data_IF_998779344507
#
_entry.id   IF_998779344507
#
_cell.length_a   1.000
_cell.length_b   1.000
_cell.length_c   1.000
_cell.angle_alpha   90.00
_cell.angle_beta   90.00
_cell.angle_gamma   90.00
#
_symmetry.space_group_name_H-M   'P 1'
#
loop_
_entity.id
_entity.type
_entity.pdbx_description
1 polymer ?
#
# COMPACT_ATOMS: atom_id res chain seq x y z
N UNK A 1 20.72 -10.42 -23.45
CA UNK A 1 19.54 -10.50 -23.48
C UNK A 1 19.13 -9.03 -22.74
N UNK A 2 18.48 -8.29 -23.71
CA UNK A 2 17.62 -6.92 -22.70
C UNK A 2 16.77 -7.54 -21.65
N UNK A 3 17.57 -6.96 -20.58
CA UNK A 3 16.79 -7.08 -19.12
C UNK A 3 15.86 -5.76 -19.47
N UNK A 4 14.52 -6.20 -19.93
CA UNK A 4 13.30 -5.26 -20.02
C UNK A 4 13.61 -5.21 -18.10
N UNK A 5 13.72 -3.98 -17.54
CA UNK A 5 13.57 -3.78 -15.98
C UNK A 5 11.70 -3.39 -16.04
N UNK A 6 11.50 -4.85 -14.73
CA UNK A 6 10.14 -4.93 -14.66
C UNK A 6 9.97 -3.49 -13.94
N UNK A 7 8.87 -2.47 -14.41
CA UNK A 7 8.67 -1.53 -13.50
C UNK A 7 8.69 -1.33 -12.01
N UNK A 8 9.60 -0.44 -11.38
CA UNK A 8 9.27 -0.56 -10.09
C UNK A 8 7.74 0.06 -9.62
N UNK A 9 7.24 0.12 -8.40
CA UNK A 9 5.71 0.23 -7.76
C UNK A 9 5.35 1.74 -8.44
N UNK A 10 6.14 2.74 -8.37
CA UNK A 10 6.07 4.11 -8.67
C UNK A 10 5.96 4.03 -10.53
N UNK A 11 6.62 3.91 -11.48
CA UNK A 11 6.40 3.49 -12.41
C UNK A 11 4.70 3.18 -13.00
N UNK A 12 4.65 1.94 -11.65
CA UNK A 12 3.26 1.18 -12.42
C UNK A 12 1.82 1.59 -11.96
N UNK A 13 1.95 2.85 -10.90
CA UNK A 13 1.07 3.08 -10.54
C UNK A 13 1.10 4.65 -11.27
N UNK A 14 2.13 5.52 -11.49
CA UNK A 14 1.89 6.65 -12.02
C UNK A 14 0.59 6.80 -12.94
N UNK A 15 0.66 5.37 -14.19
CA UNK A 15 -0.15 5.92 -15.46
C UNK A 15 -1.88 6.18 -14.72
N UNK A 16 -1.82 5.52 -13.60
CA UNK A 16 -3.00 4.96 -13.08
C UNK A 16 -3.71 6.27 -12.25
N UNK A 17 -2.70 7.21 -11.34
CA UNK A 17 -2.68 8.06 -10.86
C UNK A 17 -3.39 8.64 -11.66
N UNK A 18 -2.18 9.65 -12.85
CA UNK A 18 -2.86 10.06 -13.86
C UNK A 18 -4.20 10.23 -14.31
N UNK A 19 -4.77 8.86 -14.56
CA UNK A 19 -5.71 8.38 -14.66
C UNK A 19 -7.17 8.69 -14.07
N UNK A 20 -7.13 8.76 -12.87
CA UNK A 20 -7.39 9.09 -11.74
C UNK A 20 -8.25 10.12 -10.98
N UNK A 21 -9.43 11.02 -10.76
CA UNK A 21 -9.71 11.77 -10.12
C UNK A 21 -9.12 12.07 -9.10
N UNK A 22 -8.32 13.32 -8.76
CA UNK A 22 -7.37 13.43 -7.42
C UNK A 22 -8.61 13.28 -6.07
N UNK A 23 -9.39 13.57 -6.07
CA UNK A 23 -10.94 13.47 -5.18
C UNK A 23 -10.69 11.73 -4.52
N UNK A 24 -10.06 10.80 -5.87
CA UNK A 24 -10.72 9.12 -5.54
C UNK A 24 -9.15 8.61 -5.24
N UNK A 25 -8.02 9.44 -4.85
CA UNK A 25 -6.71 9.20 -4.96
C UNK A 25 -6.62 8.55 -3.41
N UNK A 26 -6.79 8.85 -2.69
CA UNK A 26 -7.02 8.08 -1.02
C UNK A 26 -7.81 6.70 -0.83
N UNK A 27 -8.73 6.46 -2.12
CA UNK A 27 -9.84 5.17 -1.93
C UNK A 27 -8.82 4.01 -3.02
N UNK A 28 -7.76 4.77 -4.02
CA UNK A 28 -7.22 4.13 -4.90
C UNK A 28 -5.85 3.13 -3.67
N UNK A 29 -5.64 4.20 -3.17
CA UNK A 29 -4.66 3.91 -2.43
C UNK A 29 -4.37 2.88 -1.02
N UNK A 30 -6.33 3.30 -0.86
CA UNK A 30 -6.49 2.38 -0.16
C UNK A 30 -6.88 0.96 -0.12
N UNK A 31 -7.12 0.62 -1.74
CA UNK A 31 -7.24 -0.38 -2.41
C UNK A 31 -5.72 -1.05 -2.79
N UNK A 32 -5.06 -0.70 -2.59
CA UNK A 32 -3.88 -1.15 -2.66
C UNK A 32 -3.47 -1.79 -1.66
N UNK A 33 -3.33 -1.00 0.12
CA UNK A 33 -2.63 -1.67 1.02
C UNK A 33 -3.72 -3.27 1.57
N UNK A 34 -4.82 -3.05 0.76
CA UNK A 34 -6.03 -4.75 0.84
C UNK A 34 -4.67 -5.61 -0.21
N UNK A 35 -4.34 -5.48 -0.57
CA UNK A 35 -3.43 -6.06 -1.65
C UNK A 35 -2.02 -6.15 -1.18
N UNK A 36 -1.33 -5.51 -0.26
CA UNK A 36 -0.22 -5.58 0.46
C UNK A 36 -0.50 -6.10 1.67
N UNK A 37 -1.54 -5.94 1.97
CA UNK A 37 -2.18 -7.12 3.06
C UNK A 37 -2.27 -8.27 2.69
N UNK A 38 -2.34 -9.08 1.63
CA UNK A 38 -2.64 -10.38 0.94
C UNK A 38 -0.90 -10.59 1.00
N UNK A 39 -0.06 -9.74 0.24
CA UNK A 39 1.13 -9.67 0.22
C UNK A 39 1.69 -10.17 1.09
N UNK A 40 1.28 -9.48 2.50
CA UNK A 40 2.07 -9.61 3.85
C UNK A 40 1.50 -10.98 4.39
N UNK A 41 0.05 -11.45 4.30
CA UNK A 41 0.12 -12.93 4.14
C UNK A 41 0.61 -13.98 3.77
N UNK A 42 1.12 -13.86 1.95
CA UNK A 42 1.57 -14.67 1.39
C UNK A 42 2.95 -15.04 2.06
N UNK A 43 3.69 -13.94 2.49
CA UNK A 43 5.00 -13.87 3.07
C UNK A 43 4.93 -14.79 4.11
N UNK A 44 4.02 -14.58 5.04
CA UNK A 44 3.86 -15.53 6.77
C UNK A 44 3.48 -16.94 6.15
N UNK A 45 2.82 -17.36 5.62
CA UNK A 45 2.55 -18.44 4.85
C UNK A 45 3.97 -19.56 4.10
N UNK A 46 4.80 -18.02 3.43
CA UNK A 46 5.74 -19.03 3.17
C UNK A 46 7.59 -19.40 3.48
N UNK A 47 6.99 -18.42 5.26
CA UNK A 47 8.33 -18.09 6.32
C UNK A 47 8.33 -19.10 6.61
N UNK A 48 9.51 -19.72 7.42
CA UNK A 48 9.54 -20.81 8.78
C UNK A 48 9.66 -20.60 9.91
N UNK A 49 10.06 -18.82 10.32
CA UNK A 49 10.86 -18.82 11.62
C UNK A 49 9.39 -17.85 11.84
N UNK A 50 9.02 -18.45 12.92
CA UNK A 50 7.57 -18.18 14.04
C UNK A 50 8.11 -16.31 14.53
N UNK A 51 8.76 -15.80 14.42
CA UNK A 51 8.86 -14.21 14.60
C UNK A 51 8.50 -13.51 13.38
N UNK A 52 8.78 -14.08 12.28
CA UNK A 52 8.45 -13.33 11.09
C UNK A 52 7.27 -13.72 10.78
N UNK A 53 6.93 -14.67 10.93
CA UNK A 53 5.34 -15.31 10.49
C UNK A 53 4.19 -14.69 11.77
N UNK A 54 4.43 -14.13 12.73
CA UNK A 54 4.09 -13.18 14.00
C UNK A 54 4.41 -11.79 13.52
N UNK A 55 5.46 -11.39 13.03
CA UNK A 55 5.75 -9.86 12.39
C UNK A 55 5.12 -9.57 10.81
N UNK A 56 4.56 -10.17 10.09
CA UNK A 56 4.29 -10.38 8.99
C UNK A 56 2.74 -10.56 8.92
N UNK A 57 2.13 -11.24 9.90
CA UNK A 57 0.63 -11.50 10.07
C UNK A 57 0.53 -9.71 10.95
N UNK A 58 1.08 -8.86 11.57
CA UNK A 58 1.00 -7.53 12.11
C UNK A 58 0.80 -6.99 10.98
N UNK A 59 2.04 -6.78 9.93
CA UNK A 59 2.05 -6.41 9.17
C UNK A 59 0.61 -6.06 8.43
N UNK A 60 -0.01 -7.23 7.63
CA UNK A 60 -1.09 -7.68 7.09
C UNK A 60 -2.50 -7.08 7.79
N UNK A 61 -2.44 -7.11 8.99
CA UNK A 61 -3.27 -6.15 9.61
C UNK A 61 -3.43 -4.91 9.72
N UNK A 62 -1.91 -4.33 9.94
CA UNK A 62 -2.23 -3.05 9.50
C UNK A 62 -2.40 -2.47 8.57
N UNK A 63 -2.07 -3.31 7.15
CA UNK A 63 -2.44 -2.81 6.06
C UNK A 63 -3.88 -2.66 5.79
N UNK A 64 -4.87 -3.86 6.72
CA UNK A 64 -6.51 -3.89 6.67
C UNK A 64 -6.74 -2.94 7.37
N UNK A 65 -6.02 -2.29 8.41
CA UNK A 65 -6.65 -1.63 9.27
C UNK A 65 -6.49 0.52 8.64
N UNK A 66 -5.46 0.32 8.28
CA UNK A 66 -5.22 1.35 6.69
C UNK A 66 -6.57 1.73 6.17
N UNK A 67 -6.82 0.64 5.09
CA UNK A 67 -7.77 0.53 4.11
C UNK A 67 -9.17 0.89 4.75
N UNK A 68 -9.56 0.15 5.73
CA UNK A 68 -10.49 -0.03 6.72
C UNK A 68 -11.16 1.56 6.88
N UNK A 69 -9.55 1.87 7.94
CA UNK A 69 -10.32 3.30 8.43
C UNK A 69 -10.03 4.30 7.28
N UNK A 70 -9.59 4.69 6.13
CA UNK A 70 -9.50 5.16 4.61
C UNK A 70 -11.40 5.45 4.30
N UNK A 71 -11.30 4.23 3.48
CA UNK A 71 -12.87 4.03 3.27
C UNK A 71 -14.02 3.83 4.23
N UNK A 72 -13.89 4.41 5.31
CA UNK A 72 -14.91 4.90 6.22
C UNK A 72 -15.13 6.49 6.53
N UNK A 73 -13.99 7.21 5.65
CA UNK A 73 -14.26 8.55 5.48
C UNK A 73 -15.04 8.84 3.96
N UNK A 74 -15.53 7.90 3.20
CA UNK A 74 -16.07 8.11 1.96
C UNK A 74 -17.52 7.07 2.14
N UNK A 75 -18.02 7.98 2.05
CA UNK A 75 -20.14 7.26 1.79
C UNK A 75 -19.85 6.21 0.65
N UNK A 76 -19.21 6.27 -0.22
CA UNK A 76 -19.16 5.35 -1.96
C UNK A 76 -18.04 5.16 -1.72
N UNK A 77 -17.33 4.15 -0.99
CA UNK A 77 -15.91 3.91 -0.95
C UNK A 77 -15.66 2.71 -1.93
N UNK A 78 -17.19 1.64 -1.25
CA UNK A 78 -17.08 0.37 -2.15
C UNK A 78 -17.16 0.80 -3.82
N UNK A 79 -18.05 1.67 -3.74
CA UNK A 79 -18.41 1.95 -5.63
C UNK A 79 -17.61 2.74 -6.55
N UNK A 80 -17.22 3.39 -5.83
CA UNK A 80 -15.65 4.04 -5.83
C UNK A 80 -14.50 2.95 -6.29
N UNK A 81 -14.27 2.17 -5.39
CA UNK A 81 -12.99 1.42 -5.51
C UNK A 81 -13.73 0.11 -6.74
N UNK A 82 -14.95 -0.67 -6.31
CA UNK A 82 -15.26 -1.01 -7.79
C UNK A 82 -15.07 0.04 -8.87
N UNK A 83 -15.06 1.03 -9.22
CA UNK A 83 -14.90 1.42 -10.61
C UNK A 83 -13.45 1.58 -10.99
N UNK A 84 -13.02 1.96 -9.98
CA UNK A 84 -10.98 2.07 -10.35
C UNK A 84 -10.71 0.74 -10.29
N UNK A 85 -11.03 -0.78 -9.82
CA UNK A 85 -10.54 -1.79 -9.77
C UNK A 85 -11.46 -2.36 -11.77
N UNK A 86 -12.73 -2.09 -11.98
CA UNK A 86 -13.03 -2.00 -13.39
C UNK A 86 -12.06 -1.32 -14.22
N UNK A 87 -11.67 -0.14 -14.00
CA UNK A 87 -11.34 0.76 -15.04
C UNK A 87 -9.04 0.41 -15.15
N UNK A 88 -8.97 -0.75 -14.12
CA UNK A 88 -7.67 -0.88 -13.89
C UNK A 88 -7.84 -2.74 -13.74
N UNK A 89 -8.25 -3.39 -14.61
CA UNK A 89 -8.36 -5.04 -14.35
C UNK A 89 -6.51 -5.83 -14.23
N UNK A 90 -6.11 -4.29 -14.77
CA UNK A 90 -4.13 -5.53 -14.73
C UNK A 90 -3.83 -4.84 -13.71
N UNK A 91 -4.13 -4.09 -12.88
CA UNK A 91 -3.37 -3.54 -11.89
C UNK A 91 -2.67 -4.46 -10.46
N UNK A 92 -3.58 -5.21 -10.03
CA UNK A 92 -2.79 -6.00 -9.32
C UNK A 92 -2.34 -6.95 -9.83
N UNK A 93 -2.06 -7.72 -10.85
CA UNK A 93 -1.63 -8.23 -11.39
C UNK A 93 -0.01 -7.36 -12.06
N UNK A 94 0.03 -6.57 -12.49
CA UNK A 94 1.06 -5.75 -12.97
C UNK A 94 1.90 -5.45 -11.33
N UNK A 95 1.44 -5.25 -10.21
CA UNK A 95 2.16 -5.04 -8.89
C UNK A 95 2.54 -6.35 -8.32
N UNK A 96 1.53 -7.18 -8.29
CA UNK A 96 2.30 -8.38 -7.67
C UNK A 96 3.45 -9.02 -8.92
N UNK A 97 3.26 -9.00 -10.04
CA UNK A 97 4.12 -9.23 -10.74
C UNK A 97 5.36 -8.58 -10.45
N UNK A 98 6.07 -7.71 -10.07
CA UNK A 98 7.27 -6.78 -9.82
C UNK A 98 7.82 -7.33 -8.60
N UNK A 99 7.62 -8.55 -7.66
CA UNK A 99 8.12 -9.68 -6.55
C UNK A 99 8.29 -10.53 -7.19
N UNK A 100 7.26 -11.65 -7.57
CA UNK A 100 7.15 -12.93 -8.01
C UNK A 100 8.67 -13.75 -8.15
N UNK A 101 9.43 -12.98 -9.16
CA UNK A 101 10.52 -13.09 -9.49
C UNK A 101 12.12 -12.83 -8.74
N UNK A 102 11.42 -12.11 -7.85
CA UNK A 102 13.00 -11.97 -6.56
C UNK A 102 12.91 -12.17 -5.86
N UNK A 103 14.43 -12.75 -5.18
CA UNK A 103 14.24 -13.01 -3.63
C UNK A 103 14.09 -12.43 -2.89
N UNK A 104 13.42 -12.82 -1.56
CA UNK A 104 12.36 -12.60 -0.40
C UNK A 104 12.46 -11.36 0.05
N UNK A 105 14.41 -11.28 0.07
CA UNK A 105 15.07 -10.07 1.06
C UNK A 105 14.76 -8.91 -0.06
N UNK A 106 15.06 -9.42 -1.45
CA UNK A 106 14.87 -8.28 -2.44
C UNK A 106 13.05 -7.45 -2.42
N UNK A 107 12.05 -8.79 -2.14
CA UNK A 107 11.35 -8.28 -2.26
C UNK A 107 10.55 -7.44 -0.73
N UNK A 108 11.35 -8.08 0.21
CA UNK A 108 10.60 -7.07 1.41
C UNK A 108 11.60 -5.76 1.28
N UNK A 109 12.69 -5.29 0.77
CA UNK A 109 13.40 -4.07 0.42
C UNK A 109 12.37 -3.57 0.02
N UNK A 110 11.66 -3.96 -1.59
CA UNK A 110 10.64 -3.50 -2.73
C UNK A 110 9.62 -3.02 -1.28
N UNK A 111 9.21 -3.70 -0.48
CA UNK A 111 8.13 -3.48 0.04
C UNK A 111 8.35 -2.11 1.03
N UNK A 112 9.39 -2.24 1.53
CA UNK A 112 9.80 -1.70 2.74
C UNK A 112 9.64 0.43 1.67
N UNK A 113 10.28 -0.03 1.04
CA UNK A 113 10.26 1.30 -0.01
C UNK A 113 8.99 1.78 -0.26
N UNK A 114 7.90 0.82 -0.80
CA UNK A 114 6.91 0.91 -0.80
C UNK A 114 6.05 2.03 0.28
N UNK A 115 6.11 1.37 1.31
CA UNK A 115 5.62 1.72 2.87
C UNK A 115 6.10 3.00 3.66
N UNK A 116 7.38 3.13 2.91
CA UNK A 116 8.08 5.03 3.30
C UNK A 116 7.14 5.87 1.90
N UNK A 117 7.05 5.21 0.85
CA UNK A 117 6.06 6.09 0.09
C UNK A 117 4.81 5.74 0.40
N UNK A 118 4.17 5.09 0.91
CA UNK A 118 3.19 5.38 1.14
C UNK A 118 2.50 5.55 2.60
N UNK A 119 3.45 6.14 3.36
CA UNK A 119 3.74 6.99 4.86
C UNK A 119 3.82 8.46 3.75
N UNK A 120 4.44 8.86 3.41
CA UNK A 120 4.52 10.07 2.78
C UNK A 120 3.49 10.63 1.71
N UNK A 121 2.57 9.02 1.43
CA UNK A 121 1.46 9.81 0.36
C UNK A 121 0.37 10.02 1.26
N UNK A 122 0.30 9.55 2.47
CA UNK A 122 -1.30 9.54 3.53
C UNK A 122 -0.82 11.36 4.43
N UNK A 123 0.56 11.36 4.58
CA UNK A 123 0.80 12.72 4.76
C UNK A 123 0.88 14.11 4.12
N UNK A 124 0.69 13.27 2.84
CA UNK A 124 0.66 14.61 1.84
C UNK A 124 -1.32 15.05 1.56
N UNK A 125 -2.03 13.68 1.87
CA UNK A 125 -3.94 13.73 1.98
C UNK A 125 -4.05 14.38 3.39
N UNK A 126 -3.15 14.36 4.07
CA UNK A 126 -3.37 15.23 6.28
C UNK A 126 -3.31 16.50 5.24
N UNK A 127 -2.36 16.68 5.00
CA UNK A 127 -1.31 18.11 4.79
C UNK A 127 -3.24 19.22 3.46
N UNK A 128 -3.50 18.43 2.98
CA UNK A 128 -4.52 18.74 1.80
C UNK A 128 -6.03 18.83 2.35
N UNK A 129 -6.11 17.91 3.90
CA UNK A 129 -7.28 18.07 4.30
C UNK A 129 -7.05 19.04 5.07
N UNK A 130 -6.11 19.04 6.48
CA UNK A 130 -6.08 20.22 7.15
C UNK A 130 -6.13 21.66 6.15
N UNK A 131 -5.83 21.78 4.82
CA UNK A 131 -6.07 22.81 3.96
C UNK A 131 -7.24 23.28 3.52
N UNK A 132 -8.22 22.11 3.73
CA UNK A 132 -9.69 22.28 3.49
C UNK A 132 -10.30 22.52 5.06
N UNK A 133 -9.72 22.51 6.28
CA UNK A 133 -10.29 22.30 7.17
C UNK A 133 -10.75 21.69 7.64
N UNK A 134 -10.48 20.22 7.13
CA UNK A 134 -11.12 18.49 7.72
C UNK A 134 -9.93 17.75 8.39
N UNK A 135 -10.59 18.74 9.94
CA UNK A 135 -9.27 17.88 10.67
C UNK A 135 -9.23 16.44 10.89
N UNK A 136 -10.72 16.16 10.62
CA UNK A 136 -10.85 14.01 11.03
C UNK A 136 -10.04 13.64 9.97
N UNK A 137 -10.26 13.80 8.66
CA UNK A 137 -9.55 13.46 7.46
C UNK A 137 -8.17 12.80 8.32
N UNK A 138 -7.71 14.29 8.33
CA UNK A 138 -6.15 15.03 8.56
C UNK A 138 -5.75 13.40 9.48
N UNK A 139 -6.02 13.97 11.03
CA UNK A 139 -5.86 13.21 11.92
C UNK A 139 -5.96 11.38 11.50
N UNK A 140 -6.79 10.72 10.54
CA UNK A 140 -7.12 9.83 10.17
C UNK A 140 -5.81 9.29 9.09
N UNK A 141 -5.40 10.22 8.13
CA UNK A 141 -4.43 9.75 7.39
C UNK A 141 -3.21 10.23 8.28
N UNK A 142 -2.73 11.12 9.34
CA UNK A 142 -1.68 10.79 10.00
C UNK A 142 -1.54 9.72 10.60
N UNK A 143 -2.69 9.13 10.98
CA UNK A 143 -2.99 7.66 11.97
C UNK A 143 -2.48 6.60 10.75
N UNK A 144 -2.40 6.40 9.79
CA UNK A 144 -2.26 5.60 8.41
C UNK A 144 -1.01 5.78 8.23
N UNK A 145 -0.18 7.43 7.96
CA UNK A 145 1.19 7.34 7.89
C UNK A 145 2.01 6.64 8.79
N UNK A 146 1.39 6.38 10.13
CA UNK A 146 2.53 5.98 11.05
C UNK A 146 2.63 4.62 11.12
N UNK A 147 1.20 3.88 10.56
CA UNK A 147 1.20 2.28 10.67
C UNK A 147 2.26 1.75 9.34
N UNK A 148 2.11 2.66 8.34
CA UNK A 148 3.15 2.17 7.34
C UNK A 148 4.31 2.16 7.74
N UNK A 149 4.84 3.17 8.38
CA UNK A 149 6.43 3.56 8.91
C UNK A 149 6.68 2.50 9.73
N UNK A 150 5.83 2.09 10.59
CA UNK A 150 5.74 0.41 11.53
C UNK A 150 6.14 -0.48 10.50
N UNK A 151 4.82 -0.94 9.67
CA UNK A 151 5.37 -1.96 8.76
C UNK A 151 6.68 -2.13 8.19
N UNK A 152 7.08 -0.45 7.27
CA UNK A 152 8.25 -0.81 7.36
C UNK A 152 9.49 -1.17 8.06
N UNK A 153 9.57 -0.31 9.22
CA UNK A 153 10.77 -0.88 10.13
C UNK A 153 10.62 -2.44 9.86
N UNK A 154 10.12 -3.00 10.46
CA UNK A 154 9.72 -4.72 10.51
C UNK A 154 10.43 -5.28 9.18
N UNK A 155 9.78 -4.71 8.32
CA UNK A 155 10.73 -5.34 6.86
C UNK A 155 12.22 -5.16 6.82
N UNK A 156 12.77 -3.43 7.40
CA UNK A 156 14.11 -3.35 7.39
C UNK A 156 14.81 -4.12 8.68
N UNK A 157 13.85 -4.24 9.66
CA UNK A 157 14.80 -5.58 10.49
C UNK A 157 15.10 -6.54 9.96
N UNK A 158 14.13 -7.19 9.05
CA UNK A 158 14.79 -8.55 8.32
C UNK A 158 15.90 -8.37 7.56
N UNK A 159 15.98 -7.39 6.99
CA UNK A 159 17.31 -7.18 6.30
C UNK A 159 18.63 -7.24 6.61
N UNK A 160 18.51 -6.65 7.88
CA UNK A 160 20.20 -6.52 9.20
C UNK A 160 21.22 -7.68 9.55
#
# INVERSE_FOLDING_TARGET
MAENPVPDIITTLAPVLDATDPSDHPLLVAMLERWAAERYREWADAVGDIGQVTALTACAEREEEIAARVEALYSDSDAVQERLAAANPLLKGALGGSYTWRPIDEQWALQAEAERLGAATWRSFAKQSLARADTDAADVFEQCALMEEASAEVLENFLR
#
